data_IF_183167982321
#
_entry.id   IF_183167982321
#
_cell.length_a   1.000
_cell.length_b   1.000
_cell.length_c   1.000
_cell.angle_alpha   90.00
_cell.angle_beta   90.00
_cell.angle_gamma   90.00
#
_symmetry.space_group_name_H-M   'P 1'
#
loop_
_entity.id
_entity.type
_entity.pdbx_description
1 polymer ?
#
# COMPACT_ATOMS: atom_id res chain seq x y z
N UNK A 1 5.43 -10.02 -12.27
CA UNK A 1 4.94 -9.34 -11.55
C UNK A 1 4.92 -7.95 -10.71
N UNK A 2 5.19 -6.48 -10.92
CA UNK A 2 5.53 -5.50 -9.84
C UNK A 2 4.24 -5.26 -9.32
N UNK A 3 4.12 -5.38 -8.08
CA UNK A 3 3.06 -5.07 -7.06
C UNK A 3 3.43 -3.63 -6.24
N UNK A 4 2.50 -2.36 -6.30
CA UNK A 4 2.73 -1.42 -5.52
C UNK A 4 1.89 -1.27 -4.66
N UNK A 5 2.26 -1.72 -2.72
CA UNK A 5 1.45 -1.47 -1.73
C UNK A 5 1.42 0.02 -1.52
N UNK A 6 0.19 0.31 -0.80
CA UNK A 6 -0.52 2.02 -0.51
C UNK A 6 -0.88 1.63 1.11
N UNK A 7 -0.29 2.19 1.89
CA UNK A 7 -0.77 2.03 3.47
C UNK A 7 -1.21 3.81 3.45
N UNK A 8 -3.00 3.97 3.15
CA UNK A 8 -3.66 5.44 3.28
C UNK A 8 -3.77 6.21 4.60
N UNK A 9 -3.02 7.11 4.53
CA UNK A 9 -3.47 8.14 5.49
C UNK A 9 -4.31 9.30 4.72
N UNK A 10 -4.79 10.16 5.52
CA UNK A 10 -5.28 11.86 4.90
C UNK A 10 -4.04 12.18 4.25
N UNK A 11 -3.32 12.47 5.59
CA UNK A 11 -1.94 13.31 5.54
C UNK A 11 -0.65 12.77 4.54
N UNK A 12 -0.78 11.70 4.85
CA UNK A 12 0.40 10.74 3.57
C UNK A 12 0.21 9.16 3.59
N UNK A 13 0.30 8.65 2.34
CA UNK A 13 0.34 7.38 1.94
C UNK A 13 1.75 6.87 1.89
N UNK A 14 2.01 5.67 3.12
CA UNK A 14 3.16 5.12 2.65
C UNK A 14 2.97 3.93 1.67
N UNK A 15 4.01 4.19 0.94
CA UNK A 15 4.24 3.25 -0.17
C UNK A 15 5.24 2.18 -0.27
N UNK A 16 5.27 1.16 -0.88
CA UNK A 16 6.34 0.00 -1.04
C UNK A 16 6.24 -0.65 -2.42
N UNK A 17 6.96 -1.43 -2.91
CA UNK A 17 6.88 -2.02 -4.51
C UNK A 17 7.56 -3.33 -4.37
N UNK A 18 6.99 -4.37 -5.02
CA UNK A 18 7.69 -5.75 -5.06
C UNK A 18 8.73 -5.87 -6.16
N UNK A 19 9.76 -6.56 -6.21
CA UNK A 19 10.46 -6.62 -7.56
C UNK A 19 9.82 -7.49 -8.56
N UNK A 20 10.02 -7.99 -9.70
CA UNK A 20 9.46 -8.50 -10.41
C UNK A 20 9.23 -9.81 -10.53
N UNK A 21 9.53 -10.31 -9.37
CA UNK A 21 9.39 -12.31 -9.21
C UNK A 21 8.68 -12.39 -7.74
N UNK A 22 8.21 -11.08 -6.97
CA UNK A 22 7.26 -11.20 -6.36
C UNK A 22 8.42 -11.27 -4.41
N UNK A 23 9.61 -11.49 -4.42
CA UNK A 23 10.32 -11.63 -3.30
C UNK A 23 10.87 -10.78 -2.96
N UNK A 24 11.47 -9.28 -3.32
CA UNK A 24 11.91 -8.34 -2.68
C UNK A 24 11.08 -7.23 -2.44
N UNK A 25 10.91 -6.83 -1.37
CA UNK A 25 9.85 -5.57 -1.20
C UNK A 25 10.32 -4.36 -0.59
N UNK A 26 10.56 -3.44 -1.48
CA UNK A 26 11.51 -2.06 -0.99
C UNK A 26 10.26 -0.79 -0.64
N UNK A 27 10.28 -0.14 0.47
CA UNK A 27 9.76 0.70 0.94
C UNK A 27 10.45 1.85 0.24
N UNK A 28 9.24 3.04 -0.40
CA UNK A 28 9.65 4.28 -0.59
C UNK A 28 8.96 5.25 0.11
N UNK A 29 9.69 6.55 -0.90
CA UNK A 29 9.12 7.73 -0.35
C UNK A 29 7.22 7.95 0.29
N UNK A 30 6.92 8.45 1.08
CA UNK A 30 5.90 8.41 1.29
C UNK A 30 5.39 9.81 0.36
N UNK A 31 4.11 9.48 0.11
CA UNK A 31 3.42 10.19 -0.57
C UNK A 31 2.09 11.11 -0.21
N UNK A 32 2.42 12.41 0.03
CA UNK A 32 1.82 13.68 0.81
C UNK A 32 0.55 14.38 0.21
N UNK A 33 -0.44 13.83 1.29
CA UNK A 33 -2.10 14.02 0.51
C UNK A 33 -2.07 12.94 -0.56
N UNK A 34 -2.56 11.69 -0.20
CA UNK A 34 -2.36 10.68 -1.70
C UNK A 34 -3.81 11.08 -2.01
N UNK A 35 -4.85 11.42 -1.66
CA UNK A 35 -6.36 11.97 -2.44
C UNK A 35 -6.59 12.76 -2.99
N UNK A 36 -5.79 14.27 -2.98
CA UNK A 36 -5.39 15.20 -3.90
C UNK A 36 -5.15 14.89 -5.29
N UNK A 37 -5.33 16.07 -5.94
CA UNK A 37 -4.70 15.86 -7.66
C UNK A 37 -3.73 15.64 -7.78
N UNK A 38 -2.69 16.53 -6.53
CA UNK A 38 -1.25 16.15 -7.04
C UNK A 38 -0.77 14.60 -6.25
N UNK A 39 -1.58 14.34 -5.26
CA UNK A 39 -1.09 13.00 -4.61
C UNK A 39 -1.39 11.69 -6.08
N UNK A 40 -2.71 11.86 -6.30
CA UNK A 40 -3.21 10.97 -7.37
C UNK A 40 -2.20 10.66 -8.52
N UNK A 41 -1.94 12.18 -9.06
CA UNK A 41 -0.73 12.19 -9.78
C UNK A 41 0.71 11.62 -9.59
N UNK A 42 1.25 11.96 -8.67
CA UNK A 42 2.52 11.31 -8.05
C UNK A 42 2.01 10.01 -7.73
N UNK A 43 1.17 8.44 -7.32
CA UNK A 43 0.86 7.73 -7.63
C UNK A 43 1.00 7.00 -8.66
N UNK A 44 0.32 7.87 -9.93
CA UNK A 44 0.37 7.37 -11.14
C UNK A 44 1.81 7.19 -11.74
N UNK A 45 2.77 8.69 -11.70
CA UNK A 45 4.10 8.52 -12.03
C UNK A 45 4.78 7.33 -11.22
N UNK A 46 4.45 6.72 -9.92
CA UNK A 46 5.39 5.62 -9.45
C UNK A 46 4.80 4.34 -10.01
N UNK A 47 3.32 4.17 -10.51
CA UNK A 47 3.19 2.96 -11.25
C UNK A 47 3.84 3.01 -12.36
N UNK A 48 3.99 4.35 -13.25
CA UNK A 48 4.87 4.60 -14.54
C UNK A 48 5.80 4.02 -14.25
N UNK A 49 6.60 4.66 -13.12
CA UNK A 49 8.33 4.45 -13.34
C UNK A 49 9.04 3.82 -12.91
N UNK A 50 8.28 2.94 -12.05
CA UNK A 50 7.75 1.20 -11.45
C UNK A 50 7.89 0.46 -12.41
N UNK A 51 7.25 0.64 -13.16
CA UNK A 51 6.70 -0.45 -14.19
C UNK A 51 5.44 -1.53 -13.31
N UNK A 52 4.80 -1.02 -12.47
CA UNK A 52 3.69 -1.80 -11.90
C UNK A 52 2.80 -1.79 -12.41
N UNK A 53 2.53 -3.40 -12.20
CA UNK A 53 1.51 -4.07 -12.81
C UNK A 53 0.12 -4.33 -12.24
N UNK A 54 -0.07 -4.11 -10.75
CA UNK A 54 -0.61 -4.24 -9.68
C UNK A 54 -0.81 -3.13 -8.60
N UNK A 55 -1.97 -2.72 -7.85
CA UNK A 55 -1.69 -2.00 -7.16
C UNK A 55 -2.94 -2.66 -5.80
N UNK A 56 -1.93 -2.50 -4.42
CA UNK A 56 -3.02 -3.00 -3.40
C UNK A 56 -2.73 -1.79 -2.12
N UNK A 57 -4.11 -1.84 -2.02
CA UNK A 57 -4.54 -0.71 -0.81
C UNK A 57 -4.85 -1.38 0.56
N UNK A 58 -4.15 -1.21 1.33
CA UNK A 58 -4.91 -2.03 3.11
C UNK A 58 -6.03 -1.29 3.21
N UNK A 59 -6.83 -1.64 3.81
CA UNK A 59 -8.38 -1.23 4.14
C UNK A 59 -8.00 -1.73 5.74
N UNK A 60 -8.43 -0.60 6.47
CA UNK A 60 -8.53 -0.71 7.82
C UNK A 60 -9.71 -1.07 8.36
N UNK A 61 -10.07 -2.31 8.97
CA UNK A 61 -11.33 -2.88 9.29
C UNK A 61 -11.27 -2.80 10.69
N UNK A 62 -12.40 -2.51 11.23
CA UNK A 62 -12.46 -3.08 13.11
C UNK A 62 -11.96 -4.22 13.30
N UNK A 63 -11.89 -4.31 14.58
CA UNK A 63 -11.44 -5.93 15.08
C UNK A 63 -12.85 -6.58 14.73
N UNK A 64 -14.12 -6.56 14.69
CA UNK A 64 -15.03 -6.92 14.39
C UNK A 64 -15.12 -7.37 12.65
N UNK A 65 -14.60 -6.35 12.38
CA UNK A 65 -14.62 -6.70 10.75
C UNK A 65 -15.35 -5.89 10.18
N UNK A 66 -15.78 -4.90 10.75
CA UNK A 66 -16.91 -3.54 10.55
C UNK A 66 -16.35 -2.64 9.60
N UNK A 67 -17.08 -1.92 9.34
CA UNK A 67 -16.45 -0.41 8.57
C UNK A 67 -16.23 0.43 9.03
N UNK A 68 -15.37 1.84 9.37
CA UNK A 68 -15.44 2.29 10.28
C UNK A 68 -15.00 3.86 9.22
N UNK A 69 -14.95 5.21 9.81
CA UNK A 69 -15.17 6.26 9.00
C UNK A 69 -13.67 6.34 8.13
N UNK A 70 -12.62 5.61 8.49
CA UNK A 70 -11.45 6.10 7.76
C UNK A 70 -11.33 4.38 6.66
N UNK A 71 -11.90 3.38 7.24
CA UNK A 71 -12.31 2.32 6.10
C UNK A 71 -12.92 3.18 4.76
N UNK A 72 -14.36 3.75 4.93
CA UNK A 72 -14.43 4.23 3.93
C UNK A 72 -13.79 5.65 3.26
N UNK A 73 -13.18 6.31 3.69
CA UNK A 73 -12.26 7.09 3.77
C UNK A 73 -11.33 5.96 2.37
N UNK A 74 -10.63 5.41 2.50
CA UNK A 74 -10.03 4.63 2.29
C UNK A 74 -10.34 4.19 1.07
N UNK A 75 -11.38 3.19 0.78
CA UNK A 75 -11.70 2.65 -0.45
C UNK A 75 -12.66 3.41 -1.29
N UNK A 76 -12.85 4.90 -0.95
CA UNK A 76 -13.06 5.58 -1.71
C UNK A 76 -11.77 6.69 -2.54
N UNK A 77 -10.63 6.67 -1.78
CA UNK A 77 -9.27 6.60 -2.49
C UNK A 77 -8.95 5.53 -3.33
N UNK A 78 -9.20 4.43 -2.93
CA UNK A 78 -8.93 3.44 -3.75
C UNK A 78 -9.64 3.73 -5.02
N UNK A 79 -10.60 3.76 -5.19
CA UNK A 79 -12.04 3.95 -6.31
C UNK A 79 -11.32 5.29 -7.31
N UNK A 80 -10.95 6.43 -6.80
CA UNK A 80 -10.21 7.29 -7.53
C UNK A 80 -9.19 7.00 -8.40
N UNK A 81 -8.52 6.33 -7.22
CA UNK A 81 -6.87 5.89 -7.96
C UNK A 81 -7.27 5.02 -9.31
N UNK A 82 -8.03 3.86 -8.97
CA UNK A 82 -8.27 3.03 -9.91
C UNK A 82 -9.07 3.47 -10.90
N UNK A 83 -9.92 4.58 -10.96
CA UNK A 83 -10.28 5.63 -12.06
C UNK A 83 -9.01 5.92 -12.78
N UNK A 84 -8.26 6.44 -12.09
CA UNK A 84 -6.76 7.40 -12.76
C UNK A 84 -5.98 6.27 -13.61
N UNK A 85 -5.75 4.99 -12.85
CA UNK A 85 -4.81 4.35 -13.38
C UNK A 85 -5.45 3.33 -14.66
N UNK A 86 -6.83 3.25 -15.03
CA UNK A 86 -7.39 2.80 -15.73
C UNK A 86 -7.36 1.19 -15.66
N UNK A 87 -7.88 0.47 -16.76
CA UNK A 87 -8.45 -0.94 -16.37
C UNK A 87 -7.44 -1.72 -16.32
N UNK A 88 -6.00 -1.59 -17.32
CA UNK A 88 -4.91 -2.05 -17.53
C UNK A 88 -4.21 -2.66 -15.73
N UNK A 89 -4.61 -2.16 -15.04
CA UNK A 89 -3.86 -1.70 -13.36
C UNK A 89 -4.99 -2.02 -12.27
N UNK A 90 -5.37 -3.31 -12.01
CA UNK A 90 -6.03 -3.49 -11.46
C UNK A 90 -5.60 -3.02 -9.83
N UNK A 91 -6.65 -2.37 -8.95
CA UNK A 91 -6.19 -1.84 -7.64
C UNK A 91 -7.25 -2.87 -6.78
N UNK A 92 -6.16 -3.17 -5.93
CA UNK A 92 -7.63 -4.27 -4.82
C UNK A 92 -7.48 -3.94 -3.27
N UNK A 93 -7.82 -4.22 -2.26
CA UNK A 93 -8.03 -4.25 -0.60
C UNK A 93 -7.60 -5.02 -0.75
N UNK A 94 -6.55 -5.26 0.08
CA UNK A 94 -6.57 -6.17 1.82
C UNK A 94 -5.86 -5.74 3.05
N UNK A 95 -6.72 -6.42 3.39
CA UNK A 95 -7.20 -6.90 4.86
C UNK A 95 -5.96 -6.22 5.78
N UNK A 96 -5.68 -5.14 6.82
CA UNK A 96 -4.51 -4.50 7.46
C UNK A 96 -4.60 -5.49 8.56
N UNK A 97 -5.29 -6.13 8.99
CA UNK A 97 -5.75 -7.07 10.55
C UNK A 97 -4.76 -7.83 9.92
N UNK A 98 -4.42 -8.69 9.16
CA UNK A 98 -3.09 -9.46 8.74
C UNK A 98 -2.20 -9.11 9.06
N UNK A 99 -1.57 -7.39 8.78
CA UNK A 99 -0.43 -7.44 8.98
C UNK A 99 0.30 -6.27 10.24
N UNK A 100 -0.67 -6.35 11.40
CA UNK A 100 -0.39 -5.83 12.21
C UNK A 100 0.78 -6.66 13.12
N UNK A 101 0.47 -7.84 13.40
CA UNK A 101 1.49 -9.17 13.79
C UNK A 101 2.86 -8.79 13.40
N UNK A 102 2.89 -8.60 11.97
CA UNK A 102 4.24 -8.88 10.99
C UNK A 102 4.96 -7.35 11.22
N UNK A 103 4.08 -6.52 11.37
CA UNK A 103 4.53 -5.02 11.46
C UNK A 103 5.03 -5.40 13.13
N UNK A 104 4.76 -5.51 14.05
CA UNK A 104 5.42 -5.50 15.36
C UNK A 104 6.38 -6.46 15.63
N UNK A 105 6.52 -7.47 14.89
CA UNK A 105 7.63 -8.30 14.97
C UNK A 105 9.06 -7.85 14.20
N UNK A 106 8.31 -6.99 13.40
CA UNK A 106 9.65 -6.49 12.35
C UNK A 106 10.16 -5.17 13.16
N UNK A 107 9.83 -4.46 14.01
CA UNK A 107 10.16 -2.99 14.54
C UNK A 107 11.16 -3.15 14.89
N UNK A 108 11.94 -4.39 15.63
CA UNK A 108 13.43 -4.53 16.40
C UNK A 108 14.23 -4.70 15.41
N UNK A 109 14.40 -4.81 13.65
CA UNK A 109 14.76 -5.60 12.96
C UNK A 109 15.05 -4.41 11.99
N UNK A 110 14.34 -3.29 11.81
CA UNK A 110 14.70 -2.51 11.02
C UNK A 110 15.37 -1.18 10.99
N UNK A 111 16.35 -1.00 11.98
CA UNK A 111 16.44 0.39 12.69
C UNK A 111 17.50 1.35 12.06
N UNK A 112 17.87 0.89 10.36
CA UNK A 112 18.73 2.05 10.16
C UNK A 112 18.45 2.51 8.38
N UNK A 113 16.86 2.46 8.42
CA UNK A 113 16.30 2.80 6.89
C UNK A 113 15.61 4.08 7.06
N UNK A 114 16.11 4.59 5.88
CA UNK A 114 15.48 6.39 6.53
C UNK A 114 13.91 6.54 6.09
N UNK A 115 13.50 5.66 5.63
CA UNK A 115 12.11 5.39 5.34
C UNK A 115 11.82 5.29 6.57
N UNK A 116 10.38 6.10 6.19
CA UNK A 116 9.23 6.36 6.93
C UNK A 116 8.65 5.33 7.65
N UNK A 117 8.20 5.55 9.07
CA UNK A 117 6.91 4.18 9.30
C UNK A 117 5.97 3.53 8.71
N UNK A 118 5.61 4.95 7.87
CA UNK A 118 4.30 4.52 6.81
C UNK A 118 4.57 3.04 6.03
N UNK A 119 5.89 4.00 5.32
CA UNK A 119 6.05 2.78 4.22
C UNK A 119 6.76 1.61 4.55
N UNK A 120 6.78 1.65 5.80
CA UNK A 120 7.30 0.25 7.03
C UNK A 120 5.98 -0.46 6.60
N UNK A 121 5.58 0.20 7.07
CA UNK A 121 3.98 -0.29 7.36
C UNK A 121 3.30 -1.09 5.43
N UNK A 122 3.35 -0.21 4.61
CA UNK A 122 3.56 -0.63 3.78
C UNK A 122 3.93 -1.44 2.78
N UNK A 123 5.02 -2.06 3.10
CA UNK A 123 6.12 -2.83 2.84
C UNK A 123 5.48 -4.47 3.69
N UNK A 124 5.08 -4.38 4.84
CA UNK A 124 4.57 -5.26 5.93
C UNK A 124 3.51 -6.01 5.06
N UNK A 125 2.29 -4.84 4.72
CA UNK A 125 1.02 -5.21 4.00
C UNK A 125 1.37 -5.90 2.72
N UNK A 126 2.45 -5.43 1.86
CA UNK A 126 3.06 -5.85 0.66
C UNK A 126 3.21 -7.57 1.00
N UNK A 127 4.14 -7.91 2.11
CA UNK A 127 4.43 -9.21 2.33
C UNK A 127 3.47 -9.83 2.64
N UNK A 128 2.41 -9.35 3.33
CA UNK A 128 1.30 -9.86 3.74
C UNK A 128 0.28 -10.63 2.62
N UNK A 129 0.30 -9.25 1.69
CA UNK A 129 0.08 -9.64 0.75
C UNK A 129 0.59 -10.80 -0.67
N UNK A 130 1.77 -11.01 -0.85
CA UNK A 130 2.47 -11.69 -1.62
C UNK A 130 2.24 -13.15 -0.60
N UNK A 131 2.22 -13.10 0.08
CA UNK A 131 2.34 -14.67 1.26
C UNK A 131 1.00 -15.38 0.86
N UNK A 132 -0.13 -14.78 0.42
CA UNK A 132 -1.83 -15.13 0.06
C UNK A 132 -1.31 -15.02 -1.34
N UNK A 133 -0.96 -14.92 -1.92
CA UNK A 133 -0.42 -15.20 -3.78
C UNK A 133 0.26 -16.58 -3.94
N UNK A 134 1.01 -17.15 -2.60
CA UNK A 134 1.82 -17.94 -3.21
C UNK A 134 1.43 -19.35 -2.94
N UNK A 135 0.15 -20.08 -3.10
CA UNK A 135 -0.91 -21.40 -2.90
C UNK A 135 -0.54 -21.58 -4.03
#
# INVERSE_FOLDING_TARGET
MRVLALDYGSARCGCAVSDPTGTIVTPLETVERPASKRGIARLRELVEEREVTRVVVGLPLSLSGGDTEQTRETRAFAERLAQRLGEGIPVEMHDERFTTRMAQRMEGVGGSFKTSEDSRAAAHLLESWLATQSR
#
